data_IF_556756360264
#
_entry.id   IF_556756360264
#
_cell.length_a   1.000
_cell.length_b   1.000
_cell.length_c   1.000
_cell.angle_alpha   90.00
_cell.angle_beta   90.00
_cell.angle_gamma   90.00
#
_symmetry.space_group_name_H-M   'P 1'
#
loop_
_entity.id
_entity.type
_entity.pdbx_description
1 polymer ?
#
# COMPACT_ATOMS: atom_id res chain seq x y z
N UNK A 1 12.86 -43.52 22.57
CA UNK A 1 11.32 -44.88 21.58
C UNK A 1 11.04 -43.87 20.52
N UNK A 2 10.95 -44.27 19.37
CA UNK A 2 10.65 -43.45 18.12
C UNK A 2 8.66 -44.38 17.98
N UNK A 3 8.16 -43.84 18.37
CA UNK A 3 6.40 -44.10 18.25
C UNK A 3 5.86 -44.30 17.01
N UNK A 4 5.80 -45.60 16.24
CA UNK A 4 4.85 -45.79 15.88
C UNK A 4 3.77 -45.19 15.59
N UNK A 5 3.72 -43.83 15.37
CA UNK A 5 2.54 -43.42 14.59
C UNK A 5 2.36 -43.61 13.17
N UNK A 6 1.12 -44.36 12.88
CA UNK A 6 0.26 -44.84 11.74
C UNK A 6 -0.64 -43.66 11.22
N UNK A 7 -0.58 -42.39 11.68
CA UNK A 7 -0.88 -41.37 11.14
C UNK A 7 -0.64 -40.92 10.01
N UNK A 8 -1.56 -40.69 8.93
CA UNK A 8 -1.07 -40.22 7.60
C UNK A 8 -0.51 -38.89 8.18
N UNK A 9 0.65 -38.65 7.39
CA UNK A 9 1.82 -37.71 7.69
C UNK A 9 1.35 -36.78 6.40
N UNK A 10 0.86 -36.32 5.97
CA UNK A 10 0.69 -35.25 4.72
C UNK A 10 1.80 -34.34 4.64
N UNK A 11 2.54 -34.43 3.33
CA UNK A 11 3.80 -33.71 2.86
C UNK A 11 3.26 -32.14 2.98
N UNK A 12 3.85 -31.33 4.41
CA UNK A 12 3.77 -29.93 4.38
C UNK A 12 4.90 -28.99 3.31
N UNK A 13 3.96 -28.36 1.95
CA UNK A 13 4.77 -27.44 1.14
C UNK A 13 5.46 -26.57 1.22
N UNK A 14 6.43 -26.29 1.09
CA UNK A 14 7.24 -24.90 1.72
C UNK A 14 6.71 -23.20 1.83
N UNK A 15 5.77 -23.19 0.96
CA UNK A 15 4.82 -21.93 0.87
C UNK A 15 3.97 -22.07 2.62
N UNK A 16 3.76 -23.31 2.68
CA UNK A 16 2.88 -23.31 4.40
C UNK A 16 3.76 -22.84 5.71
N UNK A 17 4.85 -22.28 5.71
CA UNK A 17 5.96 -21.62 6.27
C UNK A 17 5.31 -19.91 6.13
N UNK A 18 4.73 -19.83 5.40
CA UNK A 18 4.27 -18.36 5.23
C UNK A 18 3.10 -18.41 6.32
N UNK A 19 2.37 -19.23 6.76
CA UNK A 19 1.31 -19.38 7.65
C UNK A 19 1.63 -19.70 8.38
N UNK A 20 2.41 -20.51 9.13
CA UNK A 20 2.75 -20.74 9.94
C UNK A 20 4.19 -20.02 11.02
N UNK A 21 4.60 -18.83 9.94
CA UNK A 21 5.27 -17.53 10.83
C UNK A 21 4.43 -16.28 10.70
N UNK A 22 3.49 -16.20 10.68
CA UNK A 22 2.56 -15.70 10.85
C UNK A 22 2.63 -14.42 10.10
N UNK A 23 3.49 -14.21 8.70
CA UNK A 23 3.28 -12.98 8.29
C UNK A 23 2.05 -13.16 7.48
N UNK A 24 1.39 -14.35 6.90
CA UNK A 24 0.43 -14.31 6.15
C UNK A 24 -0.85 -13.01 6.81
N UNK A 25 -0.86 -13.12 8.55
CA UNK A 25 -1.88 -12.57 9.33
C UNK A 25 -1.59 -11.26 9.34
N UNK A 26 -0.30 -10.72 9.19
CA UNK A 26 0.22 -9.31 9.45
C UNK A 26 -0.40 -8.58 7.76
N UNK A 27 0.00 -9.48 6.93
CA UNK A 27 -0.66 -8.45 5.47
C UNK A 27 -1.63 -8.75 5.17
N UNK A 28 -2.91 -9.57 5.74
CA UNK A 28 -4.20 -9.68 5.88
C UNK A 28 -4.55 -8.53 6.63
N UNK A 29 -4.14 -8.12 7.95
CA UNK A 29 -4.42 -7.48 9.09
C UNK A 29 -4.22 -5.85 8.19
N UNK A 30 -3.01 -5.29 7.41
CA UNK A 30 -3.09 -4.25 6.56
C UNK A 30 -4.06 -3.62 5.75
N UNK A 31 -4.75 -4.52 4.68
CA UNK A 31 -6.09 -3.35 4.31
C UNK A 31 -6.95 -3.47 5.48
N UNK A 32 -7.52 -4.54 6.19
CA UNK A 32 -8.43 -4.77 7.25
C UNK A 32 -8.12 -2.66 7.84
N UNK A 33 -6.92 -2.79 8.78
CA UNK A 33 -6.41 -1.47 9.39
C UNK A 33 -6.88 -0.37 8.18
N UNK A 34 -6.32 -0.34 7.22
CA UNK A 34 -6.69 0.97 6.30
C UNK A 34 -8.22 1.36 6.22
N UNK A 35 -8.78 0.49 6.06
CA UNK A 35 -10.20 0.68 5.75
C UNK A 35 -10.88 1.06 7.24
N UNK A 36 -10.39 0.45 8.06
CA UNK A 36 -11.15 1.10 9.41
C UNK A 36 -10.50 2.47 10.03
N UNK A 37 -9.14 2.69 9.54
CA UNK A 37 -8.76 3.68 9.47
C UNK A 37 -9.71 5.23 8.58
N UNK A 38 -9.82 4.52 7.03
CA UNK A 38 -10.57 5.77 6.69
C UNK A 38 -12.08 5.63 7.08
N UNK A 39 -12.79 4.95 7.37
CA UNK A 39 -13.90 4.74 8.03
C UNK A 39 -13.93 5.52 9.40
N UNK A 40 -13.19 5.54 10.18
CA UNK A 40 -13.34 5.65 11.76
C UNK A 40 -12.21 7.12 12.08
N UNK A 41 -11.33 7.35 10.69
CA UNK A 41 -10.60 8.45 11.56
C UNK A 41 -11.43 9.93 10.70
N UNK A 42 -12.22 10.09 11.98
CA UNK A 42 -12.09 11.53 12.28
C UNK A 42 -11.30 12.71 12.02
N UNK A 43 -10.77 12.80 10.37
CA UNK A 43 -9.59 13.16 10.35
C UNK A 43 -9.59 15.12 10.70
N UNK A 44 -9.98 15.35 11.81
CA UNK A 44 -9.70 16.28 12.57
C UNK A 44 -8.34 17.12 12.06
N UNK A 45 -8.29 17.90 10.69
CA UNK A 45 -7.30 18.00 10.52
C UNK A 45 -6.66 19.76 10.61
N UNK A 46 -7.86 20.17 11.46
CA UNK A 46 -7.60 21.35 12.23
C UNK A 46 -8.10 21.61 13.50
N UNK A 47 -8.24 22.46 14.32
CA UNK A 47 -8.31 23.05 15.83
C UNK A 47 -8.23 24.87 15.32
N UNK A 48 -9.61 24.90 15.32
CA UNK A 48 -10.00 26.49 15.48
C UNK A 48 -10.66 26.80 16.52
N UNK A 49 -9.47 27.91 17.09
CA UNK A 49 -10.07 29.51 17.63
C UNK A 49 -10.26 29.96 17.39
N UNK A 50 -10.93 30.77 18.17
CA UNK A 50 -11.41 31.73 17.84
C UNK A 50 -11.89 32.51 19.29
N UNK A 51 -11.32 33.86 18.90
CA UNK A 51 -11.28 34.86 20.47
C UNK A 51 -12.55 34.93 20.65
N UNK A 52 -12.69 35.23 22.18
CA UNK A 52 -14.23 36.06 22.58
C UNK A 52 -14.12 37.34 22.12
N UNK A 53 -13.12 38.01 21.80
CA UNK A 53 -13.11 39.51 21.82
C UNK A 53 -12.87 40.19 20.20
N UNK A 54 -12.57 38.59 19.13
CA UNK A 54 -13.01 39.03 17.74
C UNK A 54 -14.28 39.75 17.88
N UNK A 55 -15.53 39.38 17.71
CA UNK A 55 -16.62 39.67 17.90
C UNK A 55 -16.67 41.51 17.94
N UNK A 56 -16.54 41.71 19.37
CA UNK A 56 -16.44 42.65 19.69
C UNK A 56 -15.40 43.78 18.81
N UNK A 57 -14.12 43.39 18.24
CA UNK A 57 -13.62 44.33 17.44
C UNK A 57 -14.25 44.36 16.04
N UNK A 58 -15.29 43.30 15.79
CA UNK A 58 -15.62 43.08 14.24
C UNK A 58 -16.82 44.16 14.28
N UNK A 59 -17.84 44.07 15.53
CA UNK A 59 -18.63 45.09 15.69
C UNK A 59 -18.69 46.24 16.25
N UNK A 60 -17.72 46.35 17.21
CA UNK A 60 -17.83 47.65 17.99
C UNK A 60 -18.32 47.19 19.32
N UNK A 61 -17.46 47.96 20.05
CA UNK A 61 -17.87 47.62 21.93
C UNK A 61 -19.56 48.12 22.46
N UNK A 62 -20.20 49.20 21.76
CA UNK A 62 -21.33 49.56 21.61
C UNK A 62 -22.22 48.63 20.97
N UNK A 63 -22.12 48.37 20.24
CA UNK A 63 -23.31 47.37 19.24
C UNK A 63 -23.39 46.41 19.61
N UNK A 64 -22.09 45.52 20.11
CA UNK A 64 -21.92 44.19 20.12
C UNK A 64 -22.61 43.90 21.84
N UNK A 65 -22.54 45.13 22.61
CA UNK A 65 -22.92 44.76 24.47
C UNK A 65 -24.24 45.05 23.89
N UNK A 66 -24.71 46.46 23.10
CA UNK A 66 -26.27 46.28 22.63
C UNK A 66 -27.24 45.18 22.29
N UNK A 67 -26.30 44.38 21.14
CA UNK A 67 -27.26 43.14 20.99
C UNK A 67 -27.53 41.78 21.12
N UNK A 68 -29.06 41.69 21.50
CA UNK A 68 -29.21 40.45 22.00
C UNK A 68 -29.17 39.37 22.19
N UNK A 69 -29.02 38.68 22.95
CA UNK A 69 -27.51 37.30 23.28
C UNK A 69 -28.56 36.33 22.06
N UNK A 70 -29.63 36.30 21.25
CA UNK A 70 -29.90 35.03 20.18
C UNK A 70 -29.10 36.09 19.04
N UNK A 71 -29.41 36.75 18.58
CA UNK A 71 -28.60 37.68 17.62
C UNK A 71 -26.82 37.28 17.95
N UNK A 72 -26.45 37.68 19.16
CA UNK A 72 -24.89 37.36 19.33
C UNK A 72 -24.94 35.51 19.29
N UNK A 73 -25.69 34.62 19.35
CA UNK A 73 -25.85 33.12 19.23
C UNK A 73 -25.60 33.27 17.44
N UNK A 74 -26.34 33.62 16.51
CA UNK A 74 -26.53 33.70 15.29
C UNK A 74 -25.34 34.14 14.89
N UNK A 75 -24.39 35.30 15.14
CA UNK A 75 -23.77 35.52 14.59
C UNK A 75 -22.31 35.24 14.57
N UNK A 76 -22.28 34.51 15.74
CA UNK A 76 -20.81 33.51 15.96
C UNK A 76 -21.79 31.93 15.16
N UNK A 77 -22.28 30.97 14.96
CA UNK A 77 -22.85 30.47 14.29
C UNK A 77 -22.54 30.91 12.78
N UNK A 78 -22.71 31.73 12.45
CA UNK A 78 -22.39 31.99 11.02
C UNK A 78 -21.43 32.38 10.61
N UNK A 79 -20.49 32.63 11.65
CA UNK A 79 -18.74 32.74 11.44
C UNK A 79 -18.63 31.22 11.53
N UNK A 80 -18.72 30.27 12.41
CA UNK A 80 -18.28 29.09 12.41
C UNK A 80 -18.30 28.43 11.02
N UNK A 81 -19.72 28.53 10.52
CA UNK A 81 -20.09 28.47 9.09
C UNK A 81 -19.40 28.68 8.53
N UNK A 82 -19.26 29.73 8.07
CA UNK A 82 -17.99 30.80 6.58
C UNK A 82 -16.72 29.73 6.89
N UNK A 83 -16.31 29.64 7.96
CA UNK A 83 -15.18 29.37 8.12
C UNK A 83 -15.07 27.60 7.99
N UNK A 84 -16.33 26.66 8.39
CA UNK A 84 -16.35 25.59 8.37
C UNK A 84 -16.62 25.65 6.52
N UNK A 85 -17.64 26.16 6.00
CA UNK A 85 -17.70 25.81 4.12
C UNK A 85 -16.42 26.51 3.49
N UNK A 86 -15.50 27.78 3.81
CA UNK A 86 -14.22 27.85 3.36
C UNK A 86 -13.50 26.53 3.54
N UNK A 87 -12.99 26.01 4.58
CA UNK A 87 -12.09 25.25 4.89
C UNK A 87 -12.91 23.52 4.25
N UNK A 88 -13.66 23.31 4.61
CA UNK A 88 -14.23 21.78 4.42
C UNK A 88 -14.03 21.60 2.52
N UNK A 89 -14.52 20.55 2.60
CA UNK A 89 -14.13 19.76 0.46
C UNK A 89 -13.01 20.10 0.16
N UNK A 90 -13.15 19.01 -1.20
CA UNK A 90 -12.37 18.84 -2.23
C UNK A 90 -11.71 19.67 -2.91
N UNK A 91 -12.15 21.09 -2.80
CA UNK A 91 -11.57 22.27 -3.30
C UNK A 91 -10.95 23.21 -2.25
N UNK A 92 -11.02 22.86 -1.08
CA UNK A 92 -10.52 23.51 0.34
C UNK A 92 -9.41 23.46 0.27
N UNK A 93 -7.94 22.75 -0.38
CA UNK A 93 -6.67 21.94 -0.42
C UNK A 93 -5.79 23.44 -0.56
N UNK A 94 -5.28 23.85 -0.24
CA UNK A 94 -4.30 24.90 -0.23
C UNK A 94 -4.82 26.52 -0.42
N UNK A 95 -6.33 26.78 0.11
CA UNK A 95 -7.00 27.56 0.51
C UNK A 95 -6.38 28.37 1.68
N UNK A 96 -5.73 29.95 1.95
CA UNK A 96 -5.47 30.44 2.63
C UNK A 96 -6.27 31.59 4.15
N UNK A 97 -6.10 30.66 5.09
CA UNK A 97 -7.12 31.93 6.20
C UNK A 97 -6.08 32.94 6.45
N UNK A 98 -6.55 34.29 6.20
CA UNK A 98 -6.54 35.47 6.39
C UNK A 98 -7.66 36.01 7.57
N UNK A 99 -6.50 36.37 8.47
CA UNK A 99 -7.37 36.53 10.14
C UNK A 99 -6.29 37.80 10.47
N UNK A 100 -7.46 38.89 10.88
CA UNK A 100 -6.62 40.24 11.67
C UNK A 100 -5.83 39.55 13.04
N UNK A 101 -5.32 40.51 13.10
CA UNK A 101 -4.85 40.71 15.08
C UNK A 101 -4.94 41.51 15.71
N UNK A 102 -5.17 41.70 17.09
CA UNK A 102 -5.89 42.42 17.75
C UNK A 102 -4.46 42.89 18.71
N UNK A 103 -5.05 44.05 19.27
CA UNK A 103 -4.00 44.22 20.16
C UNK A 103 -4.51 44.37 21.90
N UNK A 104 -4.33 44.09 22.75
CA UNK A 104 -5.00 43.80 24.19
C UNK A 104 -4.14 45.77 24.52
N UNK A 105 -4.85 46.12 26.02
CA UNK A 105 -4.83 47.23 26.39
C UNK A 105 -3.32 47.27 26.84
N UNK A 106 -2.57 46.22 27.09
CA UNK A 106 -0.99 45.45 27.70
C UNK A 106 -0.01 45.45 26.19
N UNK A 107 -0.69 45.84 24.96
CA UNK A 107 0.23 45.90 23.52
C UNK A 107 0.58 44.15 23.80
N UNK A 108 -0.20 43.30 24.26
CA UNK A 108 0.04 41.96 23.70
C UNK A 108 -0.87 41.87 22.43
N UNK A 109 -0.21 40.86 20.91
CA UNK A 109 -1.22 41.00 20.00
C UNK A 109 -1.90 39.53 20.44
N UNK A 110 -3.25 39.67 20.02
CA UNK A 110 -4.54 38.48 20.51
C UNK A 110 -4.76 38.30 18.79
N UNK A 111 -4.48 36.87 18.67
CA UNK A 111 -5.36 36.27 17.54
C UNK A 111 -6.55 36.26 17.35
N UNK A 112 -7.27 37.09 16.13
CA UNK A 112 -8.56 36.87 16.19
C UNK A 112 -9.16 35.48 16.00
N UNK A 113 -8.97 35.03 14.91
CA UNK A 113 -8.91 33.52 15.07
C UNK A 113 -7.98 32.72 14.33
N UNK A 114 -7.16 31.58 14.85
CA UNK A 114 -6.10 30.94 15.22
C UNK A 114 -6.07 29.54 14.47
N UNK A 115 -5.89 29.47 13.47
CA UNK A 115 -6.17 27.78 12.83
C UNK A 115 -4.62 26.67 13.32
N UNK A 116 -4.99 25.78 13.95
CA UNK A 116 -3.84 24.86 14.57
C UNK A 116 -3.74 24.16 13.47
N UNK A 117 -2.94 23.04 12.65
CA UNK A 117 -2.77 21.94 12.23
C UNK A 117 -2.62 20.63 13.52
N UNK A 118 -3.67 19.73 13.48
CA UNK A 118 -3.20 19.34 14.22
C UNK A 118 -2.11 17.79 13.56
N UNK A 119 -1.33 17.91 13.99
CA UNK A 119 0.25 17.06 13.63
C UNK A 119 -0.62 15.30 14.05
N UNK A 120 -0.68 14.63 12.89
CA UNK A 120 -1.57 13.72 12.37
C UNK A 120 0.26 12.38 12.04
N UNK A 121 0.62 11.40 13.80
CA UNK A 121 1.24 11.27 13.68
C UNK A 121 1.35 10.03 12.85
N UNK A 122 0.29 9.57 12.14
CA UNK A 122 0.26 8.39 11.67
C UNK A 122 0.39 9.13 9.92
N UNK A 123 1.51 9.13 9.58
CA UNK A 123 1.75 9.69 8.25
C UNK A 123 1.58 8.74 7.47
N UNK A 124 0.92 9.47 6.41
CA UNK A 124 0.51 8.64 5.33
C UNK A 124 1.95 7.67 4.35
N UNK A 125 1.73 6.32 4.11
CA UNK A 125 2.96 5.71 4.16
C UNK A 125 3.91 4.62 5.45
N UNK A 126 3.20 4.71 6.49
CA UNK A 126 4.12 4.19 7.94
C UNK A 126 3.78 2.79 7.54
N UNK A 127 2.75 2.53 7.36
CA UNK A 127 2.56 0.79 6.94
C UNK A 127 3.11 0.50 5.42
N UNK A 128 3.32 0.93 4.59
CA UNK A 128 3.61 0.62 3.10
C UNK A 128 5.20 -0.36 3.32
N UNK A 129 6.29 -0.30 3.92
CA UNK A 129 7.14 -0.70 4.34
C UNK A 129 7.09 -2.12 4.99
N UNK A 130 6.25 -2.40 5.97
CA UNK A 130 5.35 -3.21 6.58
C UNK A 130 4.85 -4.77 5.62
N UNK A 131 4.07 -3.88 4.69
CA UNK A 131 3.31 -4.53 3.81
C UNK A 131 3.98 -5.10 2.51
N UNK A 132 5.08 -4.23 2.35
CA UNK A 132 6.20 -5.00 1.46
C UNK A 132 6.69 -5.74 1.98
N UNK A 133 8.05 -6.02 3.13
CA UNK A 133 8.49 -6.95 3.64
C UNK A 133 7.83 -8.18 4.25
N UNK A 134 6.07 -8.32 4.34
CA UNK A 134 5.62 -9.13 4.19
C UNK A 134 5.17 -10.34 3.44
N UNK A 135 5.30 -9.32 2.17
CA UNK A 135 4.81 -9.51 0.62
C UNK A 135 6.70 -10.31 0.24
N UNK A 136 7.52 -10.01 0.61
CA UNK A 136 8.50 -10.86 0.46
C UNK A 136 8.79 -11.72 1.06
N UNK A 137 8.29 -11.73 2.35
CA UNK A 137 8.33 -12.95 3.47
C UNK A 137 7.16 -14.31 3.02
N UNK A 138 6.08 -13.58 2.06
CA UNK A 138 5.24 -14.59 1.80
C UNK A 138 6.27 -15.65 0.53
N UNK A 139 6.82 -14.70 -0.72
CA UNK A 139 7.33 -15.50 -1.58
C UNK A 139 8.64 -15.82 -1.64
N UNK A 140 9.23 -15.56 -0.80
CA UNK A 140 10.66 -16.57 -0.27
C UNK A 140 10.26 -17.84 -0.28
N UNK A 141 9.16 -18.46 1.00
CA UNK A 141 9.50 -19.86 0.75
C UNK A 141 8.16 -20.60 -0.58
N UNK A 142 7.74 -19.51 -1.05
CA UNK A 142 7.41 -19.72 -2.84
C UNK A 142 8.29 -20.32 -3.80
N UNK A 143 9.61 -19.77 -3.37
CA UNK A 143 10.95 -20.18 -4.41
C UNK A 143 10.38 -19.27 -5.85
N UNK A 144 9.73 -18.24 -5.60
CA UNK A 144 9.55 -17.22 -6.74
C UNK A 144 10.74 -15.80 -6.33
N UNK A 145 11.39 -14.97 -7.17
CA UNK A 145 11.66 -14.36 -7.53
C UNK A 145 10.60 -12.93 -7.59
N UNK A 146 11.10 -11.86 -6.31
CA UNK A 146 9.94 -11.16 -6.33
C UNK A 146 9.73 -9.98 -7.70
N UNK A 147 10.65 -10.08 -8.33
CA UNK A 147 11.10 -9.39 -10.13
C UNK A 147 9.99 -9.85 -11.22
N UNK A 148 9.99 -11.19 -10.97
CA UNK A 148 8.71 -11.90 -11.54
C UNK A 148 7.26 -11.74 -11.67
N UNK A 149 6.84 -11.09 -10.15
CA UNK A 149 5.90 -10.72 -9.59
C UNK A 149 5.58 -8.79 -10.01
N UNK A 150 6.63 -8.55 -10.38
CA UNK A 150 6.35 -7.09 -10.19
C UNK A 150 5.82 -6.24 -8.85
N UNK A 151 6.45 -7.02 -7.81
CA UNK A 151 6.58 -7.00 -6.30
C UNK A 151 6.73 -5.78 -5.72
N UNK A 152 7.40 -4.78 -6.78
CA UNK A 152 8.22 -3.50 -6.38
C UNK A 152 7.01 -2.79 -6.20
N UNK A 153 7.15 -1.32 -4.93
CA UNK A 153 5.93 -0.57 -5.11
C UNK A 153 6.31 0.31 -5.92
N UNK A 154 5.02 0.67 -6.70
CA UNK A 154 5.50 1.68 -7.41
C UNK A 154 5.93 3.10 -6.76
N UNK A 155 6.71 3.74 -7.16
CA UNK A 155 7.08 5.32 -6.89
C UNK A 155 7.71 4.94 -4.98
N UNK A 156 7.83 4.09 -4.96
CA UNK A 156 8.32 3.78 -3.38
C UNK A 156 10.02 3.54 -3.25
N UNK A 157 10.78 3.86 -2.37
CA UNK A 157 11.95 3.02 -1.90
C UNK A 157 12.49 1.90 -2.16
N UNK A 158 11.04 1.50 -2.30
CA UNK A 158 11.96 0.17 -2.24
C UNK A 158 11.26 -0.47 -3.97
N UNK A 159 11.51 0.55 -4.85
CA UNK A 159 11.28 0.73 -6.23
C UNK A 159 13.01 -0.38 -6.93
N UNK A 160 13.35 -1.00 -6.28
CA UNK A 160 14.66 -1.82 -6.98
C UNK A 160 14.23 -2.87 -7.37
N UNK A 161 13.20 -3.42 -6.94
CA UNK A 161 12.45 -4.66 -7.39
C UNK A 161 12.44 -4.82 -8.82
N UNK A 162 11.75 -3.62 -9.25
CA UNK A 162 11.04 -3.50 -10.88
C UNK A 162 12.94 -3.13 -11.80
N UNK A 163 13.21 -4.53 -11.42
CA UNK A 163 14.05 -4.65 -12.38
C UNK A 163 13.93 -4.90 -13.85
N UNK A 164 15.25 -3.78 -14.73
CA UNK A 164 15.48 -4.04 -15.89
C UNK A 164 14.52 -5.63 -16.98
N UNK A 165 14.44 -5.38 -18.38
CA UNK A 165 14.17 -6.81 -18.83
C UNK A 165 15.28 -7.52 -19.05
N UNK A 166 16.28 -7.21 -18.30
CA UNK A 166 17.48 -8.25 -18.25
C UNK A 166 16.96 -9.03 -17.07
N UNK A 167 17.11 -8.76 -15.79
CA UNK A 167 16.37 -9.23 -14.37
C UNK A 167 15.52 -10.07 -14.60
N UNK A 168 14.77 -9.47 -14.96
CA UNK A 168 13.22 -10.62 -15.26
C UNK A 168 13.52 -11.88 -16.33
N UNK A 169 14.64 -11.71 -16.80
CA UNK A 169 14.94 -12.86 -17.67
C UNK A 169 15.57 -13.67 -17.11
N UNK A 170 16.93 -13.22 -16.01
CA UNK A 170 17.59 -14.07 -15.63
C UNK A 170 16.78 -14.49 -14.23
N UNK A 171 15.56 -13.72 -13.87
CA UNK A 171 14.93 -14.26 -12.31
C UNK A 171 14.00 -15.63 -13.09
N UNK A 172 13.38 -15.48 -14.50
CA UNK A 172 12.62 -16.88 -15.08
C UNK A 172 13.54 -17.74 -15.66
N UNK A 173 14.62 -17.53 -15.95
CA UNK A 173 15.55 -18.80 -16.20
C UNK A 173 16.13 -19.52 -15.47
N UNK A 174 16.63 -18.38 -14.04
CA UNK A 174 16.94 -19.39 -12.53
C UNK A 174 15.57 -20.04 -12.39
N UNK A 175 14.02 -19.81 -12.65
CA UNK A 175 13.12 -20.53 -11.67
C UNK A 175 12.80 -21.50 -12.38
N UNK A 176 13.35 -21.39 -13.89
CA UNK A 176 13.27 -22.77 -15.47
C UNK A 176 13.88 -23.68 -14.38
N UNK A 177 15.44 -23.35 -14.46
CA UNK A 177 16.59 -24.00 -13.98
C UNK A 177 16.14 -24.98 -12.35
N UNK A 178 15.33 -24.69 -12.01
CA UNK A 178 14.50 -25.13 -10.11
C UNK A 178 13.53 -25.81 -10.70
N UNK A 179 13.08 -26.07 -11.86
CA UNK A 179 11.88 -27.15 -11.96
C UNK A 179 12.50 -28.46 -12.91
N UNK A 180 13.51 -28.92 -13.13
CA UNK A 180 13.23 -30.27 -14.08
C UNK A 180 12.92 -31.16 -13.31
N UNK A 181 13.26 -31.42 -11.54
CA UNK A 181 12.60 -33.31 -11.38
C UNK A 181 11.00 -32.81 -11.44
N UNK A 182 10.44 -31.61 -11.30
CA UNK A 182 9.06 -31.51 -11.52
C UNK A 182 8.09 -31.86 -13.18
N UNK A 183 9.57 -31.11 -13.99
CA UNK A 183 9.17 -31.03 -15.31
C UNK A 183 8.89 -32.66 -15.43
N UNK A 184 9.64 -33.43 -14.93
CA UNK A 184 10.21 -34.78 -15.33
C UNK A 184 8.77 -35.57 -15.07
N UNK A 185 9.07 -35.86 -13.76
CA UNK A 185 7.78 -36.05 -12.64
C UNK A 185 6.34 -35.70 -13.54
N UNK A 186 5.94 -34.66 -13.66
CA UNK A 186 4.62 -34.17 -15.08
C UNK A 186 4.47 -34.68 -16.26
N UNK A 187 5.96 -35.09 -16.98
CA UNK A 187 5.78 -35.21 -18.35
C UNK A 187 5.88 -37.02 -18.45
N UNK A 188 6.52 -37.50 -17.20
CA UNK A 188 6.44 -39.25 -17.18
C UNK A 188 5.03 -40.21 -17.80
N UNK A 189 3.99 -39.78 -17.47
CA UNK A 189 2.93 -39.84 -18.05
C UNK A 189 3.01 -40.06 -19.41
N UNK A 190 3.13 -38.88 -20.10
CA UNK A 190 3.50 -39.08 -21.85
C UNK A 190 4.55 -40.37 -22.45
N UNK A 191 5.35 -40.39 -21.46
CA UNK A 191 6.56 -41.12 -21.69
C UNK A 191 5.99 -42.54 -21.84
N UNK A 192 5.23 -42.92 -20.43
CA UNK A 192 4.63 -44.18 -20.39
C UNK A 192 3.41 -44.17 -21.39
N UNK A 193 2.84 -43.08 -21.49
CA UNK A 193 1.68 -43.54 -22.67
C UNK A 193 2.54 -44.23 -24.19
N UNK A 194 3.28 -43.26 -24.32
CA UNK A 194 4.07 -43.49 -26.07
C UNK A 194 4.79 -45.15 -25.88
N UNK A 195 5.43 -45.17 -24.34
CA UNK A 195 5.75 -46.83 -24.44
C UNK A 195 4.93 -47.96 -24.52
N UNK A 196 3.99 -47.44 -23.95
CA UNK A 196 2.55 -48.77 -23.74
C UNK A 196 2.21 -48.61 -25.35
N UNK A 197 2.20 -47.77 -26.38
CA UNK A 197 1.44 -47.72 -27.71
C UNK A 197 2.06 -47.91 -29.02
N UNK A 198 3.70 -48.65 -28.26
CA UNK A 198 4.93 -48.36 -28.84
C UNK A 198 4.99 -47.42 -30.22
N UNK A 199 4.88 -46.38 -29.88
CA UNK A 199 5.53 -44.96 -30.54
C UNK A 199 6.72 -45.37 -30.43
N UNK A 200 7.13 -43.85 -31.75
CA UNK A 200 8.57 -44.03 -31.93
C UNK A 200 9.49 -43.20 -30.53
N UNK A 201 10.32 -44.16 -30.00
CA UNK A 201 11.00 -43.62 -28.69
C UNK A 201 11.67 -41.97 -29.07
N UNK A 202 12.07 -41.22 -29.91
CA UNK A 202 12.44 -40.56 -30.26
C UNK A 202 11.32 -39.03 -29.68
N UNK A 203 10.58 -39.86 -29.45
CA UNK A 203 8.71 -38.96 -28.88
C UNK A 203 9.18 -38.18 -27.61
N UNK A 204 9.51 -37.45 -27.12
CA UNK A 204 9.25 -36.99 -25.59
C UNK A 204 8.37 -35.83 -25.59
N UNK A 205 8.00 -35.43 -24.32
CA UNK A 205 6.94 -34.55 -23.62
C UNK A 205 8.22 -33.37 -23.10
N UNK A 206 7.99 -31.74 -23.65
CA UNK A 206 8.84 -30.61 -23.00
C UNK A 206 8.33 -29.64 -22.62
N UNK A 207 8.72 -28.97 -21.77
CA UNK A 207 8.02 -27.75 -21.77
C UNK A 207 9.28 -26.62 -22.41
N UNK A 208 9.26 -25.98 -23.33
CA UNK A 208 10.20 -25.29 -24.08
C UNK A 208 10.02 -23.58 -23.40
N UNK A 209 11.50 -23.99 -22.83
CA UNK A 209 11.86 -22.36 -22.12
C UNK A 209 12.32 -21.30 -23.22
N UNK A 210 11.59 -20.33 -23.62
CA UNK A 210 11.49 -19.10 -24.55
C UNK A 210 12.65 -17.90 -23.66
N UNK A 211 13.68 -17.94 -24.30
CA UNK A 211 14.13 -16.42 -23.71
C UNK A 211 13.91 -15.51 -24.45
N UNK A 212 13.21 -14.32 -23.79
CA UNK A 212 13.40 -13.13 -24.54
C UNK A 212 14.55 -12.46 -25.02
N UNK A 213 14.39 -12.02 -25.98
CA UNK A 213 16.05 -11.26 -26.45
C UNK A 213 15.48 -9.64 -26.57
N UNK A 214 16.45 -8.77 -26.56
CA UNK A 214 16.36 -7.63 -26.86
C UNK A 214 16.61 -7.19 -28.87
N UNK A 215 15.49 -6.73 -28.84
CA UNK A 215 15.65 -6.10 -30.70
C UNK A 215 16.71 -6.12 -31.02
N UNK A 216 17.56 -5.42 -30.74
CA UNK A 216 18.89 -5.03 -31.24
C UNK A 216 19.70 -6.43 -31.16
N UNK A 217 19.29 -7.48 -30.60
CA UNK A 217 20.13 -9.00 -31.42
C UNK A 217 19.47 -9.79 -31.44
N UNK A 218 18.22 -9.92 -31.99
CA UNK A 218 16.72 -10.61 -32.72
C UNK A 218 15.55 -9.98 -32.85
N UNK A 219 15.56 -9.96 -34.26
CA UNK A 219 14.23 -8.43 -34.69
C UNK A 219 13.00 -9.30 -34.16
N UNK A 220 12.77 -10.54 -34.29
CA UNK A 220 11.57 -11.70 -34.03
C UNK A 220 11.48 -11.09 -31.99
N UNK A 221 12.70 -11.20 -31.12
CA UNK A 221 12.34 -10.15 -30.01
C UNK A 221 12.19 -11.68 -28.95
N UNK A 222 12.42 -13.25 -29.52
CA UNK A 222 12.26 -14.53 -29.07
C UNK A 222 13.63 -15.36 -29.47
N UNK A 223 14.08 -16.31 -28.81
CA UNK A 223 14.88 -17.26 -29.21
C UNK A 223 14.49 -18.56 -28.54
N UNK A 224 14.22 -19.58 -29.08
CA UNK A 224 13.92 -20.83 -28.18
C UNK A 224 15.07 -21.32 -27.61
N UNK A 225 15.60 -21.77 -26.63
CA UNK A 225 16.57 -22.61 -25.68
C UNK A 225 16.59 -24.08 -25.53
N UNK A 226 17.02 -24.43 -26.46
CA UNK A 226 16.85 -26.08 -26.18
C UNK A 226 18.03 -26.35 -25.18
N UNK A 227 17.60 -26.83 -24.05
CA UNK A 227 18.21 -27.27 -22.74
C UNK A 227 17.75 -29.08 -22.73
#
# INVERSE_FOLDING_TARGET
>A
MRTLSTEKNYPKVKWHSSFHNGWMDVVLSVPVFKKYMFENQLNVKFVIYIADDFFIHKFGVEDWRSMEKEEKEKHRENTVKIIDEHMSGNKASGRSLISPFFRDQNGNLIKGIEVVPIDDKIKDGSFLPDATAGNSEILFPMGVDPCLLGAGIPGGSGGGLNGAGSDKREAYTILSTRMPIRRIRTLEIFERIRDWNGWEPTLYGNFPNINLTTLDKNPNGQQTIVN
#
